data_IF_309037714308
#
_entry.id   IF_309037714308
#
_cell.length_a   1.000
_cell.length_b   1.000
_cell.length_c   1.000
_cell.angle_alpha   90.00
_cell.angle_beta   90.00
_cell.angle_gamma   90.00
#
_symmetry.space_group_name_H-M   'P 1'
#
loop_
_entity.id
_entity.type
_entity.pdbx_description
1 polymer ?
#
# COMPACT_ATOMS: atom_id res chain seq x y z
N UNK A 1 -0.32 -7.94 64.72
CA UNK A 1 0.60 -6.89 65.53
C UNK A 1 1.80 -7.01 64.66
N UNK A 2 1.12 -5.69 64.16
CA UNK A 2 1.08 -4.22 65.35
C UNK A 2 2.85 -3.56 64.88
N UNK A 3 2.80 -2.27 63.84
CA UNK A 3 3.24 -1.14 64.76
C UNK A 3 4.53 -1.00 64.97
N UNK A 4 5.84 -0.17 65.38
CA UNK A 4 5.42 1.88 65.24
C UNK A 4 7.08 1.57 64.59
N UNK A 5 7.52 2.80 63.82
CA UNK A 5 7.29 4.07 64.20
C UNK A 5 8.51 4.71 64.48
N UNK A 6 9.19 5.75 63.86
CA UNK A 6 9.75 6.83 64.38
C UNK A 6 10.87 7.44 63.56
N UNK A 7 10.79 8.90 62.75
CA UNK A 7 11.28 10.26 62.38
C UNK A 7 12.10 10.66 63.36
N UNK A 8 13.40 10.94 63.25
CA UNK A 8 13.76 12.46 63.56
C UNK A 8 15.05 12.60 62.80
N UNK A 9 15.09 13.94 62.28
CA UNK A 9 15.93 14.89 61.82
C UNK A 9 16.83 15.29 63.07
N UNK A 10 18.38 15.70 61.87
CA UNK A 10 19.29 16.08 62.48
C UNK A 10 19.59 17.09 61.54
N UNK A 11 19.95 18.20 61.26
CA UNK A 11 20.64 19.50 60.77
C UNK A 11 21.68 19.78 61.32
N UNK A 12 22.66 20.03 61.15
CA UNK A 12 23.82 21.51 61.35
C UNK A 12 24.72 22.14 60.57
N UNK A 13 24.36 23.15 60.19
CA UNK A 13 25.07 24.07 59.06
C UNK A 13 26.19 24.38 59.63
N UNK A 14 27.07 25.31 58.39
CA UNK A 14 28.24 25.70 58.12
C UNK A 14 28.89 25.79 57.27
N UNK A 15 29.42 26.31 56.13
CA UNK A 15 29.35 27.93 56.16
C UNK A 15 30.26 28.18 54.76
N UNK A 16 30.42 29.20 53.78
CA UNK A 16 31.40 30.61 53.27
C UNK A 16 32.56 30.03 53.06
N UNK A 17 33.23 30.44 51.71
CA UNK A 17 32.65 31.54 50.77
C UNK A 17 33.91 31.65 49.97
N UNK A 18 33.28 31.91 48.62
CA UNK A 18 33.99 32.98 47.54
C UNK A 18 35.65 32.92 47.10
N UNK A 19 36.17 32.89 45.94
CA UNK A 19 36.47 33.93 44.85
C UNK A 19 37.01 33.22 43.50
N UNK A 20 36.76 34.67 43.01
CA UNK A 20 36.75 34.63 41.13
C UNK A 20 38.12 34.63 40.85
N UNK A 21 38.61 34.22 39.60
CA UNK A 21 38.86 35.36 38.43
C UNK A 21 38.46 34.61 37.16
N UNK A 22 38.07 35.41 36.22
CA UNK A 22 38.05 35.29 34.68
C UNK A 22 39.55 35.29 33.83
N UNK A 23 39.55 34.75 32.40
CA UNK A 23 40.02 35.57 31.81
C UNK A 23 39.69 34.52 30.37
N UNK A 24 39.33 35.49 29.58
CA UNK A 24 38.81 35.41 27.92
C UNK A 24 40.72 35.58 27.21
N UNK A 25 40.78 34.69 26.43
CA UNK A 25 41.70 34.89 24.96
C UNK A 25 40.87 34.34 23.70
N UNK A 26 41.42 35.46 22.63
CA UNK A 26 40.94 35.11 21.13
C UNK A 26 41.25 34.33 20.28
N UNK A 27 40.73 33.64 19.11
CA UNK A 27 41.06 33.16 17.78
C UNK A 27 42.26 32.19 17.40
N UNK A 28 42.17 31.62 16.65
CA UNK A 28 42.20 31.36 15.09
C UNK A 28 41.76 29.91 14.59
N UNK A 29 41.23 29.43 13.86
CA UNK A 29 41.56 28.98 12.50
C UNK A 29 42.64 27.52 12.10
N UNK A 30 41.63 26.54 12.34
CA UNK A 30 42.14 25.76 10.95
C UNK A 30 41.16 24.74 10.81
N UNK A 31 40.88 24.05 9.48
CA UNK A 31 39.26 23.02 9.21
C UNK A 31 39.85 22.09 8.64
N UNK A 32 39.60 20.78 9.58
CA UNK A 32 39.34 19.50 8.81
C UNK A 32 37.78 19.03 8.66
N UNK A 33 37.78 19.02 7.37
CA UNK A 33 36.48 18.06 7.26
C UNK A 33 36.98 16.64 7.79
N UNK A 34 35.85 16.12 8.81
CA UNK A 34 35.38 14.63 8.51
C UNK A 34 34.06 14.84 9.16
N UNK A 35 33.26 13.78 9.00
CA UNK A 35 31.98 13.78 9.83
C UNK A 35 30.51 14.35 9.54
N UNK A 36 30.30 14.19 8.03
CA UNK A 36 28.89 14.45 7.54
C UNK A 36 28.17 13.24 6.86
N UNK A 37 28.68 11.99 7.44
CA UNK A 37 28.06 10.33 7.36
C UNK A 37 27.35 9.80 8.21
N UNK A 38 27.50 10.08 9.55
CA UNK A 38 26.27 9.47 10.46
C UNK A 38 25.07 10.07 10.34
N UNK A 39 24.22 10.66 9.97
CA UNK A 39 22.49 11.34 10.31
C UNK A 39 22.07 9.95 9.57
N UNK A 40 22.36 9.52 8.59
CA UNK A 40 21.25 8.21 7.96
C UNK A 40 21.69 6.94 8.42
N UNK A 41 22.34 6.48 8.87
CA UNK A 41 22.38 5.29 9.68
C UNK A 41 21.44 5.26 10.66
N UNK A 42 21.40 6.40 11.80
CA UNK A 42 21.21 5.94 13.21
C UNK A 42 19.07 6.13 12.83
N UNK A 43 18.94 6.43 11.76
CA UNK A 43 17.51 6.62 11.23
C UNK A 43 16.62 5.12 11.15
N UNK A 44 17.52 4.44 10.52
CA UNK A 44 17.34 3.10 9.85
C UNK A 44 17.15 1.89 10.86
N UNK A 45 17.56 2.50 12.40
CA UNK A 45 17.58 1.43 13.71
C UNK A 45 16.08 1.71 14.00
N UNK A 46 15.63 2.78 13.92
CA UNK A 46 14.18 2.65 14.32
C UNK A 46 12.70 1.64 14.06
N UNK A 47 12.84 1.47 12.77
CA UNK A 47 11.77 1.45 11.85
C UNK A 47 11.10 -0.04 11.76
N UNK A 48 10.00 -0.64 12.28
CA UNK A 48 9.71 -2.04 12.58
C UNK A 48 9.45 -2.66 11.24
N UNK A 49 9.58 -1.86 9.94
CA UNK A 49 9.30 -2.31 8.27
C UNK A 49 10.51 -2.04 7.33
N UNK A 50 10.28 -2.83 6.15
CA UNK A 50 11.17 -2.26 4.93
C UNK A 50 10.43 -2.14 3.79
N UNK A 51 10.79 -1.39 3.25
CA UNK A 51 10.24 -1.32 1.94
C UNK A 51 10.82 -2.30 0.33
N UNK A 52 10.59 -2.95 0.31
CA UNK A 52 11.21 -3.98 -1.16
C UNK A 52 10.54 -3.26 -2.19
N UNK A 53 11.45 -2.94 -3.17
CA UNK A 53 10.72 -2.79 -4.35
C UNK A 53 10.88 -4.29 -5.67
N UNK A 54 10.33 -4.33 -6.79
CA UNK A 54 10.11 -5.18 -7.39
C UNK A 54 11.43 -6.02 -7.59
N UNK A 55 12.41 -5.64 -7.74
CA UNK A 55 13.79 -5.76 -7.89
C UNK A 55 14.10 -6.93 -6.68
N UNK A 56 14.20 -6.31 -5.51
CA UNK A 56 14.06 -7.12 -4.06
C UNK A 56 13.07 -8.41 -3.92
N UNK A 57 12.00 -8.23 -4.81
CA UNK A 57 11.14 -9.41 -4.44
C UNK A 57 11.75 -10.75 -5.65
N UNK A 58 11.96 -10.02 -6.49
CA UNK A 58 12.36 -11.05 -7.79
C UNK A 58 13.59 -11.62 -7.43
N UNK A 59 14.66 -11.42 -6.76
CA UNK A 59 15.66 -11.32 -6.41
C UNK A 59 15.24 -12.62 -4.99
N UNK A 60 14.50 -12.27 -4.15
CA UNK A 60 13.49 -13.13 -3.35
C UNK A 60 13.62 -14.48 -3.81
N UNK A 61 12.57 -14.51 -4.75
CA UNK A 61 12.30 -15.49 -5.68
C UNK A 61 12.97 -16.52 -6.33
N UNK A 62 14.12 -15.47 -6.99
CA UNK A 62 14.91 -16.41 -7.62
C UNK A 62 15.68 -17.47 -6.19
N UNK A 63 16.36 -16.36 -5.52
CA UNK A 63 16.59 -17.13 -4.02
C UNK A 63 16.07 -18.56 -3.86
N UNK A 64 14.53 -18.23 -3.29
CA UNK A 64 14.05 -19.49 -3.20
C UNK A 64 13.72 -20.43 -3.79
N UNK A 65 13.90 -19.96 -5.33
CA UNK A 65 13.76 -21.29 -6.58
C UNK A 65 15.28 -21.95 -6.80
N UNK A 66 16.32 -21.23 -6.76
CA UNK A 66 17.75 -21.95 -7.01
C UNK A 66 17.59 -22.94 -5.49
N UNK A 67 17.29 -22.32 -4.53
CA UNK A 67 17.65 -23.13 -3.16
C UNK A 67 16.71 -24.60 -3.20
N UNK A 68 15.35 -24.67 -3.52
CA UNK A 68 14.14 -26.11 -3.98
C UNK A 68 14.64 -26.49 -4.71
N UNK A 69 15.50 -26.03 -5.75
CA UNK A 69 15.68 -26.76 -7.36
C UNK A 69 17.12 -27.39 -6.96
N UNK A 70 18.12 -26.66 -5.93
CA UNK A 70 19.21 -27.48 -5.71
C UNK A 70 19.08 -28.71 -4.93
N UNK A 71 18.01 -28.13 -3.66
CA UNK A 71 18.18 -29.00 -2.62
C UNK A 71 17.09 -30.57 -3.13
N UNK A 72 16.00 -30.51 -3.92
CA UNK A 72 15.09 -31.09 -4.30
C UNK A 72 15.90 -31.72 -5.55
N UNK A 73 16.56 -31.80 -6.02
CA UNK A 73 17.72 -32.17 -7.63
C UNK A 73 16.50 -31.51 -8.65
N UNK A 74 15.72 -30.96 -8.59
CA UNK A 74 14.34 -30.93 -9.58
C UNK A 74 15.49 -29.53 -10.38
N UNK A 75 14.17 -29.85 -11.63
CA UNK A 75 14.35 -28.50 -12.52
C UNK A 75 14.09 -27.08 -11.92
N UNK A 76 14.19 -25.97 -12.28
CA UNK A 76 13.69 -24.71 -11.51
C UNK A 76 12.27 -24.74 -11.68
N UNK A 77 11.85 -24.87 -13.31
CA UNK A 77 10.74 -24.84 -13.79
C UNK A 77 9.67 -26.04 -12.66
N UNK A 78 10.16 -26.90 -12.47
CA UNK A 78 9.27 -27.80 -11.26
C UNK A 78 8.89 -27.14 -9.69
N UNK A 79 10.24 -26.50 -9.63
CA UNK A 79 10.35 -25.82 -8.47
C UNK A 79 9.67 -24.49 -8.01
N UNK A 80 9.42 -23.94 -9.23
CA UNK A 80 8.30 -23.02 -9.39
C UNK A 80 6.93 -23.33 -9.05
N UNK A 81 6.67 -25.03 -9.46
CA UNK A 81 5.07 -25.24 -9.55
C UNK A 81 5.11 -25.56 -7.99
N UNK A 82 6.25 -26.50 -7.32
CA UNK A 82 5.94 -26.29 -5.85
C UNK A 82 5.54 -25.32 -4.86
N UNK A 83 6.85 -24.23 -5.08
CA UNK A 83 6.47 -22.93 -4.76
C UNK A 83 5.39 -21.88 -4.70
N UNK A 84 4.65 -22.04 -6.08
CA UNK A 84 3.19 -21.58 -5.88
C UNK A 84 2.47 -22.48 -5.37
N UNK A 85 2.47 -23.68 -5.24
CA UNK A 85 1.57 -24.59 -4.44
C UNK A 85 1.53 -24.59 -3.45
N UNK A 86 2.59 -24.88 -3.04
CA UNK A 86 2.55 -24.16 -0.75
C UNK A 86 3.12 -22.87 -0.43
N UNK A 87 2.32 -21.97 -1.35
CA UNK A 87 2.85 -20.44 -1.14
C UNK A 87 4.11 -19.70 -0.50
N UNK A 88 5.20 -20.50 -1.47
CA UNK A 88 6.77 -19.77 -1.18
C UNK A 88 6.96 -20.26 0.52
N UNK A 89 6.68 -21.35 0.59
CA UNK A 89 7.15 -22.19 1.95
C UNK A 89 8.04 -23.21 1.57
N UNK A 90 9.19 -22.31 1.74
CA UNK A 90 10.71 -23.57 1.03
C UNK A 90 10.53 -24.58 2.14
N UNK A 91 10.55 -24.15 3.61
CA UNK A 91 10.52 -25.14 4.56
C UNK A 91 9.25 -26.50 4.71
N UNK A 92 8.32 -26.35 4.08
CA UNK A 92 7.20 -26.73 3.86
C UNK A 92 7.39 -27.64 2.44
N UNK A 93 7.64 -27.08 1.45
CA UNK A 93 7.67 -27.77 0.59
C UNK A 93 9.04 -29.32 0.33
N UNK A 94 10.38 -28.41 1.26
CA UNK A 94 11.02 -29.39 1.60
C UNK A 94 10.72 -30.67 2.45
N UNK A 95 9.57 -30.23 3.62
CA UNK A 95 9.20 -31.23 4.61
C UNK A 95 8.34 -32.38 3.76
N UNK A 96 7.35 -31.91 3.24
CA UNK A 96 6.30 -32.91 2.38
C UNK A 96 7.00 -33.81 1.01
N UNK A 97 8.22 -32.98 0.74
CA UNK A 97 8.91 -33.92 -0.94
C UNK A 97 9.48 -34.97 0.14
N UNK A 98 10.40 -34.24 1.04
CA UNK A 98 11.12 -35.50 1.28
C UNK A 98 10.18 -36.75 2.22
N UNK A 99 9.08 -36.29 2.51
CA UNK A 99 7.89 -37.30 3.06
C UNK A 99 7.41 -38.27 2.43
N UNK A 100 7.01 -37.50 1.10
CA UNK A 100 6.58 -38.44 0.21
C UNK A 100 6.60 -37.72 -1.64
N UNK A 101 8.01 -37.84 -2.19
CA UNK A 101 7.86 -37.02 -3.84
C UNK A 101 6.59 -37.75 -4.49
N UNK A 102 6.41 -38.69 -4.47
CA UNK A 102 5.80 -39.37 -5.58
C UNK A 102 4.26 -38.85 -5.25
N UNK A 103 3.49 -38.75 -4.22
CA UNK A 103 1.82 -38.11 -3.84
C UNK A 103 2.22 -36.71 -3.71
N UNK A 104 3.55 -35.98 -3.39
CA UNK A 104 3.73 -34.28 -4.14
C UNK A 104 3.28 -34.55 -5.40
N UNK A 105 4.94 -34.72 -6.40
CA UNK A 105 4.33 -34.64 -7.68
C UNK A 105 3.05 -35.12 -8.80
N UNK A 106 2.39 -36.27 -8.09
CA UNK A 106 0.64 -36.49 -7.97
C UNK A 106 -0.19 -35.21 -8.40
N UNK A 107 -0.04 -34.30 -7.01
CA UNK A 107 -0.41 -33.72 -6.39
C UNK A 107 -0.79 -32.31 -7.06
N UNK A 108 0.46 -32.06 -7.63
CA UNK A 108 0.89 -30.82 -8.08
C UNK A 108 0.85 -30.57 -9.47
N UNK A 109 0.61 -32.65 -10.39
CA UNK A 109 0.62 -32.40 -11.67
C UNK A 109 1.70 -32.35 -12.34
N UNK A 110 3.01 -32.85 -11.28
CA UNK A 110 4.30 -32.50 -12.13
C UNK A 110 4.97 -34.32 -12.40
N UNK A 111 4.16 -34.83 -13.83
CA UNK A 111 4.47 -36.31 -14.09
C UNK A 111 5.83 -36.45 -14.51
N UNK A 112 6.35 -37.78 -14.05
CA UNK A 112 7.23 -38.12 -14.76
C UNK A 112 7.39 -39.22 -16.00
N UNK A 113 6.50 -39.48 -16.10
CA UNK A 113 7.05 -40.34 -17.70
C UNK A 113 5.42 -39.64 -18.35
N UNK A 114 5.34 -39.47 -19.70
CA UNK A 114 4.33 -38.82 -20.56
C UNK A 114 3.34 -39.99 -20.73
N UNK A 115 1.88 -39.11 -20.38
CA UNK A 115 0.39 -40.64 -21.01
C UNK A 115 0.48 -40.96 -22.13
N UNK A 116 0.97 -39.62 -22.81
CA UNK A 116 0.92 -39.89 -24.62
C UNK A 116 2.82 -39.75 -25.19
N UNK A 117 2.86 -40.87 -25.66
CA UNK A 117 4.20 -40.78 -26.35
C UNK A 117 4.03 -40.47 -27.45
N UNK A 118 4.36 -38.94 -28.77
CA UNK A 118 4.56 -38.90 -30.03
C UNK A 118 5.82 -39.78 -30.23
N UNK A 119 5.78 -41.01 -30.60
CA UNK A 119 6.17 -41.44 -31.61
C UNK A 119 7.22 -40.37 -32.84
N UNK A 120 8.49 -40.17 -33.04
CA UNK A 120 8.87 -39.31 -33.99
C UNK A 120 8.75 -39.37 -35.45
N UNK A 121 7.64 -40.59 -35.88
CA UNK A 121 7.70 -40.65 -37.23
C UNK A 121 6.62 -40.41 -37.42
N UNK A 122 5.47 -39.48 -37.22
CA UNK A 122 4.17 -38.77 -37.42
C UNK A 122 4.43 -37.16 -37.84
N UNK A 123 4.41 -37.17 -39.01
CA UNK A 123 5.30 -35.98 -39.93
C UNK A 123 4.28 -34.95 -39.58
N UNK A 124 2.74 -34.92 -38.98
CA UNK A 124 1.71 -34.23 -38.67
C UNK A 124 0.96 -35.02 -37.43
N UNK A 125 0.78 -34.27 -36.60
CA UNK A 125 0.09 -34.12 -35.79
C UNK A 125 -1.55 -33.59 -35.45
N UNK A 126 -2.44 -34.07 -35.02
CA UNK A 126 -3.71 -33.53 -34.66
C UNK A 126 -3.77 -32.87 -33.55
N UNK A 127 -4.96 -31.89 -33.59
CA UNK A 127 -4.84 -30.86 -32.34
C UNK A 127 -6.26 -31.51 -31.93
N UNK A 128 -6.09 -31.66 -30.62
CA UNK A 128 -7.06 -32.24 -29.73
C UNK A 128 -8.07 -30.89 -29.63
N UNK A 129 -7.93 -29.57 -30.10
CA UNK A 129 -9.10 -28.60 -29.91
C UNK A 129 -9.28 -28.27 -30.98
N UNK A 130 -8.97 -28.01 -31.32
CA UNK A 130 -9.60 -27.25 -33.66
C UNK A 130 -9.55 -28.60 -34.18
N UNK A 131 -8.98 -29.89 -33.97
CA UNK A 131 -9.17 -30.98 -34.64
C UNK A 131 -8.34 -30.43 -35.85
N UNK A 132 -7.45 -29.75 -36.26
CA UNK A 132 -6.91 -29.58 -37.63
C UNK A 132 -5.08 -30.22 -37.06
N UNK A 133 -4.38 -30.84 -38.30
CA UNK A 133 -3.29 -31.50 -38.78
C UNK A 133 -2.10 -30.43 -38.76
N UNK A 134 -1.07 -30.21 -37.71
CA UNK A 134 0.25 -29.94 -37.72
C UNK A 134 1.55 -30.21 -37.80
N UNK A 135 2.25 -29.81 -38.78
CA UNK A 135 3.70 -30.38 -38.55
C UNK A 135 4.51 -30.48 -36.80
N UNK A 136 4.74 -31.12 -36.68
CA UNK A 136 5.13 -31.47 -34.99
C UNK A 136 6.12 -29.96 -34.24
N UNK A 137 6.97 -29.23 -35.43
CA UNK A 137 7.12 -28.23 -34.73
C UNK A 137 5.81 -26.90 -34.67
N UNK A 138 4.59 -27.36 -34.85
CA UNK A 138 3.35 -26.42 -34.78
C UNK A 138 3.04 -26.37 -33.54
N UNK A 139 3.30 -27.80 -32.63
CA UNK A 139 2.91 -28.96 -31.71
C UNK A 139 3.44 -28.33 -30.34
N UNK A 140 2.73 -27.99 -29.62
CA UNK A 140 3.09 -27.86 -28.11
C UNK A 140 2.79 -29.29 -26.66
N UNK A 141 3.41 -29.62 -26.45
CA UNK A 141 2.77 -30.32 -25.01
C UNK A 141 3.39 -29.93 -23.77
N UNK A 142 2.73 -30.35 -22.99
CA UNK A 142 3.35 -30.45 -21.39
C UNK A 142 3.99 -31.84 -21.01
N UNK A 143 4.22 -32.06 -19.62
CA UNK A 143 4.50 -32.95 -19.46
C UNK A 143 3.99 -34.72 -19.83
N UNK A 144 2.51 -34.28 -19.57
CA UNK A 144 1.64 -35.54 -19.76
C UNK A 144 1.72 -35.75 -21.38
N UNK A 145 2.13 -35.37 -23.01
CA UNK A 145 2.31 -35.68 -24.15
C UNK A 145 1.42 -35.28 -24.90
N UNK A 146 -0.03 -34.73 -24.30
CA UNK A 146 -1.62 -34.06 -24.58
C UNK A 146 -0.75 -32.98 -25.89
N UNK A 147 -1.02 -33.38 -27.39
CA UNK A 147 -0.75 -32.86 -28.43
C UNK A 147 -1.75 -31.65 -28.46
N UNK A 148 -1.52 -30.24 -28.72
CA UNK A 148 -1.78 -29.33 -28.88
C UNK A 148 -1.29 -28.27 -29.82
N UNK A 149 -1.99 -27.50 -30.47
CA UNK A 149 -1.47 -26.76 -31.77
C UNK A 149 -0.53 -25.16 -30.98
N UNK A 150 0.29 -24.38 -31.46
CA UNK A 150 0.42 -23.55 -30.80
C UNK A 150 -0.51 -21.90 -30.62
N UNK A 151 -1.29 -21.79 -31.50
CA UNK A 151 -2.39 -21.40 -31.98
C UNK A 151 -3.56 -21.25 -30.46
N UNK A 152 -4.04 -22.82 -30.09
CA UNK A 152 -4.60 -23.15 -29.85
C UNK A 152 -3.75 -22.78 -28.14
N UNK A 153 -2.90 -23.32 -27.62
CA UNK A 153 -2.24 -23.12 -26.56
C UNK A 153 -2.19 -21.54 -26.13
N UNK A 154 -1.59 -20.44 -27.12
CA UNK A 154 -1.70 -19.10 -27.02
C UNK A 154 -3.48 -19.02 -26.79
N UNK A 155 -4.20 -19.18 -27.59
CA UNK A 155 -5.63 -18.48 -27.17
C UNK A 155 -6.06 -19.61 -25.80
N UNK A 156 -5.90 -20.43 -25.18
CA UNK A 156 -5.93 -21.28 -24.03
C UNK A 156 -5.36 -20.12 -22.93
N UNK A 157 -3.72 -20.39 -22.62
CA UNK A 157 -2.57 -19.18 -22.21
C UNK A 157 -3.47 -17.90 -21.93
N UNK A 158 -3.63 -16.77 -22.94
CA UNK A 158 -4.13 -15.92 -22.86
C UNK A 158 -5.37 -15.54 -21.98
N UNK A 159 -6.23 -16.49 -22.32
CA UNK A 159 -7.78 -16.82 -21.47
C UNK A 159 -7.37 -16.68 -20.13
N UNK A 160 -6.97 -17.54 -19.63
CA UNK A 160 -6.85 -17.54 -18.43
C UNK A 160 -5.81 -16.46 -17.52
N UNK A 161 -4.90 -16.13 -18.18
CA UNK A 161 -3.76 -14.29 -18.60
C UNK A 161 -5.37 -13.51 -17.58
N UNK A 162 -6.08 -13.24 -18.75
CA UNK A 162 -7.12 -12.42 -18.55
C UNK A 162 -7.96 -12.91 -17.47
N UNK A 163 -7.88 -13.75 -17.13
CA UNK A 163 -8.91 -14.17 -16.39
C UNK A 163 -8.65 -14.32 -14.70
N UNK A 164 -7.29 -14.08 -14.55
CA UNK A 164 -6.31 -13.37 -13.24
C UNK A 164 -5.52 -14.93 -12.72
N UNK A 165 -5.16 -14.18 -11.41
CA UNK A 165 -3.59 -14.94 -11.32
C UNK A 165 -3.75 -16.20 -11.48
N UNK A 166 -5.38 -17.31 -11.49
CA UNK A 166 -5.14 -18.69 -11.26
C UNK A 166 -4.00 -18.91 -12.93
N UNK A 167 -3.74 -18.19 -13.71
CA UNK A 167 -2.95 -18.69 -14.94
C UNK A 167 -1.73 -19.18 -14.21
N UNK A 168 -1.22 -18.86 -13.51
CA UNK A 168 0.25 -19.28 -12.42
C UNK A 168 -0.15 -21.08 -12.65
N UNK A 169 -1.06 -21.88 -12.54
CA UNK A 169 -1.27 -23.31 -11.82
C UNK A 169 -2.27 -23.25 -13.03
N UNK A 170 -1.84 -23.52 -14.11
CA UNK A 170 -3.04 -23.64 -15.28
C UNK A 170 -2.71 -24.87 -15.66
N UNK A 171 -3.63 -26.07 -16.47
CA UNK A 171 -3.40 -27.17 -16.04
C UNK A 171 -3.36 -27.66 -18.19
N UNK A 172 -2.76 -28.72 -17.97
CA UNK A 172 -3.16 -29.30 -19.42
C UNK A 172 -4.65 -29.13 -19.93
N UNK A 173 -5.07 -28.64 -20.92
CA UNK A 173 -6.34 -28.43 -21.73
C UNK A 173 -7.39 -30.07 -21.28
N UNK A 174 -6.80 -31.22 -21.20
CA UNK A 174 -7.29 -32.44 -21.58
C UNK A 174 -8.03 -32.66 -20.33
N UNK A 175 -9.68 -32.68 -20.17
CA UNK A 175 -10.18 -32.40 -18.72
C UNK A 175 -10.04 -33.74 -18.04
N UNK A 176 -9.42 -35.05 -18.24
CA UNK A 176 -9.32 -35.50 -16.99
C UNK A 176 -7.71 -35.73 -16.41
N UNK A 177 -6.74 -34.83 -17.58
CA UNK A 177 -5.64 -34.44 -17.25
C UNK A 177 -5.32 -33.58 -15.66
N UNK A 178 -4.09 -33.88 -15.06
CA UNK A 178 -3.46 -33.23 -14.03
C UNK A 178 -2.60 -32.41 -14.21
N UNK A 179 -1.52 -32.73 -15.44
CA UNK A 179 -0.74 -32.02 -15.64
C UNK A 179 -0.38 -30.91 -15.95
N UNK A 180 0.54 -30.12 -14.86
CA UNK A 180 0.54 -28.63 -15.07
C UNK A 180 1.18 -28.11 -16.60
N UNK A 181 0.94 -27.06 -16.53
CA UNK A 181 1.35 -26.08 -17.84
C UNK A 181 2.61 -25.02 -17.10
N UNK A 182 3.38 -25.71 -17.36
CA UNK A 182 4.43 -24.43 -16.44
C UNK A 182 5.41 -23.89 -17.46
N UNK A 183 6.13 -22.55 -16.41
CA UNK A 183 6.23 -21.22 -16.94
C UNK A 183 7.24 -21.58 -18.35
N UNK A 184 8.02 -22.45 -18.72
CA UNK A 184 8.64 -22.62 -20.15
C UNK A 184 7.36 -22.97 -20.94
N UNK A 185 6.00 -23.35 -20.59
CA UNK A 185 5.32 -23.39 -22.04
C UNK A 185 4.69 -21.99 -22.42
N UNK A 186 4.65 -21.05 -21.29
CA UNK A 186 3.94 -19.65 -20.94
C UNK A 186 5.24 -19.06 -22.15
N UNK A 187 6.56 -18.92 -21.65
CA UNK A 187 7.53 -18.70 -22.32
C UNK A 187 7.35 -19.24 -23.66
N UNK A 188 7.30 -20.17 -24.59
CA UNK A 188 7.07 -20.39 -25.84
C UNK A 188 5.76 -19.76 -26.37
N UNK A 189 4.96 -20.08 -26.26
CA UNK A 189 3.88 -20.07 -26.69
C UNK A 189 3.05 -18.32 -26.72
N UNK A 190 3.09 -17.42 -25.50
CA UNK A 190 3.39 -16.03 -25.24
C UNK A 190 4.24 -15.29 -26.23
N UNK A 191 4.35 -14.68 -26.90
CA UNK A 191 5.20 -13.72 -28.31
C UNK A 191 5.02 -12.50 -27.53
N UNK A 192 3.09 -11.96 -27.24
CA UNK A 192 2.99 -10.91 -27.21
C UNK A 192 3.36 -10.15 -25.78
N UNK A 193 4.40 -9.01 -25.55
CA UNK A 193 4.74 -8.99 -24.27
C UNK A 193 4.13 -7.68 -23.25
N UNK A 194 3.03 -7.43 -23.36
CA UNK A 194 2.03 -7.00 -22.82
C UNK A 194 1.41 -8.18 -21.71
N UNK A 195 1.23 -8.79 -22.55
CA UNK A 195 0.26 -10.13 -21.77
C UNK A 195 1.28 -10.85 -21.28
N UNK A 196 2.67 -11.17 -21.70
CA UNK A 196 3.94 -11.64 -20.64
C UNK A 196 4.05 -10.97 -19.67
N UNK A 197 4.41 -9.87 -19.33
CA UNK A 197 4.42 -8.86 -18.49
C UNK A 197 3.52 -8.81 -17.62
N UNK A 198 1.98 -8.79 -17.94
CA UNK A 198 1.17 -9.00 -17.30
C UNK A 198 1.07 -10.69 -16.47
N UNK A 199 1.54 -11.66 -17.02
CA UNK A 199 1.45 -13.02 -16.27
C UNK A 199 2.88 -12.72 -15.31
N UNK A 200 4.15 -12.46 -15.26
CA UNK A 200 5.08 -11.94 -14.70
C UNK A 200 4.68 -10.79 -13.47
N UNK A 201 3.82 -9.78 -13.76
CA UNK A 201 3.29 -9.60 -12.84
C UNK A 201 2.79 -10.42 -11.76
N UNK A 202 1.38 -11.20 -12.08
CA UNK A 202 0.94 -12.00 -10.93
C UNK A 202 2.21 -12.94 -10.70
N UNK A 203 3.13 -14.11 -11.27
CA UNK A 203 4.34 -14.31 -10.64
C UNK A 203 5.04 -13.71 -9.40
N UNK A 204 5.34 -12.63 -10.01
CA UNK A 204 5.60 -11.64 -8.54
C UNK A 204 4.53 -11.23 -7.50
N UNK A 205 3.83 -10.67 -8.10
CA UNK A 205 2.50 -10.71 -7.04
C UNK A 205 2.63 -11.82 -5.59
N UNK A 206 2.29 -13.12 -6.60
CA UNK A 206 2.17 -14.56 -5.49
C UNK A 206 3.19 -14.71 -4.64
N UNK A 207 4.69 -14.06 -4.66
CA UNK A 207 5.60 -14.10 -3.34
C UNK A 207 4.79 -13.22 -2.00
N UNK A 208 4.44 -11.93 -2.59
CA UNK A 208 4.01 -11.14 -1.47
C UNK A 208 2.63 -11.49 -0.68
N UNK A 209 1.80 -12.14 -1.85
CA UNK A 209 -0.05 -12.38 -1.24
C UNK A 209 0.35 -14.03 -0.62
N UNK A 210 1.67 -14.70 -0.66
CA UNK A 210 2.05 -16.32 -0.12
C UNK A 210 2.32 -15.56 1.09
N UNK A 211 2.79 -14.33 1.51
CA UNK A 211 4.01 -14.42 2.28
C UNK A 211 3.04 -14.15 4.00
N UNK A 212 1.60 -14.21 3.72
CA UNK A 212 0.48 -14.03 4.34
C UNK A 212 0.25 -12.99 5.19
N UNK A 213 0.79 -12.33 6.19
CA UNK A 213 0.62 -11.06 6.92
C UNK A 213 2.42 -10.32 7.21
N UNK A 214 2.66 -10.77 6.37
CA UNK A 214 4.58 -10.15 6.74
C UNK A 214 5.17 -9.42 5.89
N UNK A 215 4.22 -9.54 4.82
CA UNK A 215 4.77 -8.54 3.21
C UNK A 215 2.95 -8.11 2.90
N UNK A 216 3.46 -6.93 2.34
CA UNK A 216 1.94 -6.50 1.62
C UNK A 216 2.49 -5.61 0.69
N UNK A 217 1.40 -5.46 -0.35
CA UNK A 217 1.78 -5.01 -1.52
C UNK A 217 1.19 -3.06 -1.06
N UNK A 218 1.73 -1.67 -1.42
CA UNK A 218 1.67 -0.78 -1.47
C UNK A 218 0.42 -0.18 -2.07
N UNK A 219 -0.72 -0.04 -1.20
CA UNK A 219 -2.51 0.17 -2.34
C UNK A 219 -2.02 1.14 -2.86
N UNK A 220 -1.28 2.20 -3.65
CA UNK A 220 -1.49 3.54 -3.92
C UNK A 220 -1.21 2.67 -5.47
N UNK A 221 -2.19 3.00 -6.27
CA UNK A 221 -2.60 2.72 -7.98
C UNK A 221 -1.21 3.24 -8.96
N UNK A 222 -0.65 1.62 -9.23
CA UNK A 222 0.61 1.89 -10.23
C UNK A 222 2.01 1.85 -8.96
N UNK A 223 2.09 1.46 -7.79
CA UNK A 223 2.82 1.43 -6.99
C UNK A 223 3.42 -0.19 -7.26
N UNK A 224 4.28 -0.78 -7.73
CA UNK A 224 5.17 -1.87 -7.56
C UNK A 224 6.10 -2.22 -6.03
N UNK A 225 5.80 -1.66 -5.38
CA UNK A 225 6.66 -1.78 -3.97
C UNK A 225 6.03 -1.99 -3.02
N UNK A 226 6.23 -3.54 -2.40
CA UNK A 226 6.46 -4.27 -0.92
C UNK A 226 6.14 -3.64 0.44
N UNK A 227 5.62 -3.32 1.48
CA UNK A 227 6.28 -3.14 2.75
C UNK A 227 6.03 -4.64 3.67
N UNK A 228 7.70 -5.22 3.84
CA UNK A 228 7.80 -6.12 4.67
C UNK A 228 7.97 -5.87 6.14
N UNK A 229 6.97 -5.89 7.41
CA UNK A 229 6.79 -5.46 8.78
C UNK A 229 7.17 -6.03 9.46
N UNK A 230 8.09 -6.36 10.41
CA UNK A 230 8.14 -6.88 11.37
C UNK A 230 7.20 -6.46 12.70
N UNK A 231 6.50 -7.21 13.17
CA UNK A 231 5.83 -7.43 14.04
C UNK A 231 6.89 -7.36 15.67
N UNK A 232 7.25 -6.16 15.99
CA UNK A 232 7.77 -6.30 17.19
C UNK A 232 6.26 -6.45 18.36
N UNK A 233 6.30 -7.56 19.03
CA UNK A 233 5.39 -7.84 20.05
C UNK A 233 5.03 -6.44 21.08
N UNK A 234 4.35 -5.45 21.19
CA UNK A 234 3.44 -4.52 21.49
C UNK A 234 3.95 -3.11 21.00
N UNK A 235 3.98 -3.07 19.70
CA UNK A 235 3.84 -1.89 18.70
C UNK A 235 2.49 -1.03 18.21
N UNK A 236 2.28 -0.18 18.99
CA UNK A 236 1.09 0.38 18.15
C UNK A 236 0.79 1.17 16.73
N UNK A 237 2.12 0.92 16.70
CA UNK A 237 2.10 2.12 15.48
C UNK A 237 2.29 0.99 14.00
N UNK A 238 1.42 0.90 13.30
CA UNK A 238 0.90 0.19 11.95
C UNK A 238 1.16 1.06 11.18
N UNK A 239 1.15 2.39 11.23
CA UNK A 239 1.55 3.53 9.97
C UNK A 239 2.85 3.50 9.32
N UNK A 240 3.03 2.92 8.41
CA UNK A 240 3.81 2.80 7.16
C UNK A 240 3.81 3.73 6.17
N UNK A 241 5.07 4.25 5.12
CA UNK A 241 5.59 5.39 4.66
C UNK A 241 6.30 4.01 3.35
N UNK A 242 5.74 4.60 2.37
CA UNK A 242 5.97 3.75 1.07
C UNK A 242 7.14 4.98 0.32
N UNK A 243 8.18 4.15 -0.49
CA UNK A 243 9.24 4.58 -1.43
C UNK A 243 8.39 5.87 -2.42
N UNK A 244 6.83 5.33 -2.73
CA UNK A 244 6.03 6.62 -3.45
C UNK A 244 5.24 7.55 -2.75
N UNK A 245 5.77 7.91 -1.47
CA UNK A 245 5.26 8.73 -0.64
C UNK A 245 4.03 8.70 -0.25
N UNK A 246 3.42 7.08 -0.45
CA UNK A 246 1.64 7.20 0.08
C UNK A 246 2.11 6.87 1.50
N UNK A 247 0.86 6.61 2.82
CA UNK A 247 1.29 6.25 4.09
C UNK A 247 -0.38 5.16 3.86
N UNK A 248 0.22 4.22 4.67
CA UNK A 248 -1.28 3.60 4.98
C UNK A 248 -0.92 3.14 6.15
N UNK A 249 -1.83 2.32 6.48
CA UNK A 249 -2.29 1.16 7.90
C UNK A 249 -1.66 -0.32 7.39
N UNK A 250 -0.50 -0.36 8.32
CA UNK A 250 -0.23 -1.79 7.45
C UNK A 250 -1.59 -2.94 8.24
N UNK A 251 -2.29 -2.89 9.34
CA UNK A 251 -2.70 -3.25 9.90
C UNK A 251 -4.18 -3.87 9.23
N UNK A 252 -5.07 -2.51 8.84
CA UNK A 252 -6.12 -2.60 7.91
C UNK A 252 -5.91 -2.28 6.28
N UNK A 253 -4.91 -1.80 5.90
CA UNK A 253 -4.64 -1.67 4.73
C UNK A 253 -5.38 -0.24 3.94
N UNK A 254 -5.80 0.47 4.94
CA UNK A 254 -6.19 1.88 4.80
C UNK A 254 -5.66 3.00 4.76
N UNK A 255 -5.78 3.94 4.32
CA UNK A 255 -4.74 5.18 4.57
C UNK A 255 -4.25 5.66 5.68
N UNK A 256 -3.09 5.67 6.16
CA UNK A 256 -2.87 6.23 7.60
C UNK A 256 -3.49 7.29 8.38
N UNK A 257 -3.83 6.62 9.16
CA UNK A 257 -5.49 7.11 9.89
C UNK A 257 -4.96 7.56 11.32
N UNK A 258 -3.67 7.63 12.14
CA UNK A 258 -3.60 8.08 13.26
C UNK A 258 -3.77 10.01 13.84
N UNK A 259 -4.84 9.95 14.89
CA UNK A 259 -4.82 8.88 15.76
C UNK A 259 -5.57 7.85 16.34
N UNK A 260 -6.95 7.85 15.07
CA UNK A 260 -7.60 6.96 15.27
C UNK A 260 -7.11 5.43 15.04
N UNK A 261 -8.33 4.78 15.80
CA UNK A 261 -8.13 3.28 15.81
C UNK A 261 -8.68 2.68 13.66
N UNK A 262 -8.36 1.34 13.58
CA UNK A 262 -8.68 0.73 12.66
C UNK A 262 -10.24 0.18 12.99
N UNK A 263 -10.67 0.17 14.01
CA UNK A 263 -11.83 0.25 14.19
C UNK A 263 -13.24 0.49 13.79
N UNK A 264 -12.60 2.26 14.40
CA UNK A 264 -13.30 3.58 13.92
C UNK A 264 -13.30 3.62 12.44
N UNK A 265 -12.15 3.52 11.61
CA UNK A 265 -11.94 3.51 10.33
C UNK A 265 -13.14 2.59 9.71
N UNK A 266 -13.00 1.65 10.14
CA UNK A 266 -13.42 0.56 9.25
C UNK A 266 -15.20 0.71 9.68
N UNK A 267 -15.62 1.28 10.66
CA UNK A 267 -16.99 1.57 10.88
C UNK A 267 -17.31 2.89 10.29
N UNK A 268 -16.15 3.72 9.93
CA UNK A 268 -17.04 5.15 8.92
C UNK A 268 -16.78 4.70 7.43
N UNK A 269 -16.24 3.88 6.89
CA UNK A 269 -16.06 3.44 6.34
C UNK A 269 -16.81 2.63 5.72
N UNK A 270 -17.62 1.53 5.92
CA UNK A 270 -19.36 0.81 6.22
C UNK A 270 -20.27 2.35 5.54
N UNK A 271 -20.66 3.03 7.22
CA UNK A 271 -21.30 3.84 7.07
C UNK A 271 -21.68 4.55 6.06
N UNK A 272 -20.30 4.95 5.35
CA UNK A 272 -20.00 5.65 4.03
C UNK A 272 -20.70 5.09 2.65
N UNK A 273 -20.31 3.10 2.49
CA UNK A 273 -20.73 2.47 2.03
C UNK A 273 -22.04 2.17 1.59
N UNK A 274 -22.68 2.03 2.84
CA UNK A 274 -24.18 1.61 3.23
C UNK A 274 -25.08 2.93 2.95
N UNK A 275 -24.81 3.89 3.04
CA UNK A 275 -25.83 5.63 3.19
C UNK A 275 -25.15 5.81 1.54
N UNK A 276 -25.25 4.42 -0.06
CA UNK A 276 -25.02 4.68 -0.75
C UNK A 276 -25.76 5.38 -2.02
N UNK A 277 -25.25 6.75 -2.25
CA UNK A 277 -25.66 7.33 -3.74
C UNK A 277 -26.83 8.23 -3.46
N UNK A 278 -27.23 8.47 -2.00
CA UNK A 278 -27.99 10.22 -2.52
C UNK A 278 -27.15 11.55 -1.51
N UNK A 279 -26.06 10.87 -1.22
CA UNK A 279 -25.87 12.17 -0.74
C UNK A 279 -24.60 12.69 -1.36
N UNK A 280 -23.91 11.99 -2.77
CA UNK A 280 -22.89 12.33 -3.28
C UNK A 280 -23.68 13.55 -4.49
N UNK A 281 -24.39 13.22 -4.21
CA UNK A 281 -25.15 14.27 -5.34
C UNK A 281 -25.46 15.62 -5.30
N UNK A 282 -25.61 16.25 -3.98
CA UNK A 282 -25.96 17.13 -3.25
C UNK A 282 -24.51 17.80 -3.03
N UNK A 283 -23.51 17.37 -2.79
CA UNK A 283 -22.40 18.17 -2.20
C UNK A 283 -21.54 18.23 -3.57
N UNK A 284 -22.03 19.23 -4.31
CA UNK A 284 -21.97 19.84 -5.72
C UNK A 284 -20.26 19.85 -5.78
N UNK A 285 -19.68 19.36 -6.46
CA UNK A 285 -17.99 20.43 -6.86
C UNK A 285 -18.34 21.76 -7.29
N UNK A 286 -18.94 22.57 -7.22
CA UNK A 286 -19.70 24.04 -6.56
C UNK A 286 -20.29 24.11 -6.01
N UNK A 287 -19.39 25.40 -5.55
CA UNK A 287 -20.41 26.28 -4.31
C UNK A 287 -20.31 27.81 -4.87
N UNK A 288 -21.30 28.38 -3.94
CA UNK A 288 -21.92 29.54 -4.63
C UNK A 288 -20.61 30.88 -3.12
N UNK A 289 -20.16 31.45 -4.22
CA UNK A 289 -19.32 32.69 -3.78
C UNK A 289 -19.97 33.27 -2.41
N UNK A 290 -19.75 33.32 -1.17
CA UNK A 290 -20.57 34.07 0.01
C UNK A 290 -20.82 35.40 -0.31
N UNK A 291 -20.05 36.23 -0.76
CA UNK A 291 -20.30 37.32 -1.27
C UNK A 291 -20.78 37.81 -2.20
N UNK A 292 -20.73 37.09 -3.87
CA UNK A 292 -21.26 37.82 -4.90
C UNK A 292 -22.31 36.42 -5.73
N UNK A 293 -22.42 35.48 -4.66
CA UNK A 293 -23.23 34.02 -5.08
C UNK A 293 -22.80 33.65 -6.52
N UNK A 294 -22.09 33.77 -7.38
CA UNK A 294 -21.76 33.29 -8.18
C UNK A 294 -20.69 31.90 -8.04
N UNK A 295 -20.84 30.63 -8.74
CA UNK A 295 -20.79 29.42 -8.82
C UNK A 295 -19.14 28.94 -8.87
N UNK A 296 -18.15 28.37 -7.98
CA UNK A 296 -17.19 28.56 -7.75
C UNK A 296 -16.78 27.13 -7.89
N UNK A 297 -16.31 26.10 -8.67
CA UNK A 297 -15.33 25.00 -8.90
C UNK A 297 -14.40 25.00 -8.11
N UNK A 298 -13.96 23.76 -7.16
CA UNK A 298 -13.20 23.35 -6.44
C UNK A 298 -11.85 23.18 -7.45
N UNK A 299 -11.04 23.90 -7.85
CA UNK A 299 -9.73 23.72 -8.94
C UNK A 299 -8.69 23.20 -8.38
N UNK A 300 -8.75 23.83 -6.82
CA UNK A 300 -7.19 23.12 -6.40
C UNK A 300 -7.37 22.52 -4.96
N UNK A 301 -6.11 21.66 -4.64
CA UNK A 301 -6.21 21.55 -3.25
C UNK A 301 -6.10 22.44 -1.76
N UNK A 302 -6.06 23.39 -1.68
CA UNK A 302 -6.42 24.51 -0.81
C UNK A 302 -7.68 24.68 -0.31
N UNK A 303 -8.26 24.99 0.82
CA UNK A 303 -9.69 24.81 1.39
C UNK A 303 -9.91 26.57 1.56
N UNK A 304 -8.88 27.15 1.10
CA UNK A 304 -8.73 28.79 1.10
C UNK A 304 -9.09 29.22 -0.76
N UNK A 305 -10.28 29.93 -0.51
CA UNK A 305 -11.12 29.70 -2.09
C UNK A 305 -10.71 31.21 -2.33
N UNK A 306 -10.42 31.32 -3.37
CA UNK A 306 -10.60 33.69 -4.03
C UNK A 306 -11.61 33.20 -5.16
N UNK A 307 -12.73 34.25 -4.87
CA UNK A 307 -13.40 34.32 -6.08
C UNK A 307 -12.68 34.91 -7.16
N UNK A 308 -12.92 34.63 -8.45
CA UNK A 308 -12.87 35.34 -9.71
C UNK A 308 -12.72 36.83 -10.06
N UNK A 309 -14.16 37.13 -9.38
CA UNK A 309 -14.90 38.43 -9.88
C UNK A 309 -14.22 39.57 -8.71
N UNK A 310 -15.47 39.28 -7.67
CA UNK A 310 -15.32 39.90 -6.11
C UNK A 310 -13.81 39.74 -5.38
N UNK A 311 -12.58 39.13 -5.59
CA UNK A 311 -11.96 38.42 -5.58
C UNK A 311 -11.53 38.64 -3.66
N UNK A 312 -12.93 38.42 -2.74
CA UNK A 312 -13.21 37.67 -1.65
C UNK A 312 -12.53 36.38 -1.47
N UNK A 313 -11.70 36.30 -0.28
CA UNK A 313 -10.99 34.88 -0.06
C UNK A 313 -12.13 34.33 0.85
N UNK A 314 -12.64 32.89 1.22
CA UNK A 314 -13.27 32.36 2.23
C UNK A 314 -13.08 30.98 1.91
N UNK A 315 -13.19 30.15 3.37
CA UNK A 315 -13.17 29.19 3.53
C UNK A 315 -14.09 28.21 2.44
N UNK A 316 -13.27 27.03 2.12
CA UNK A 316 -14.92 26.12 0.98
C UNK A 316 -15.69 25.19 1.73
N UNK A 317 -14.83 24.90 3.19
CA UNK A 317 -15.84 24.27 3.82
C UNK A 317 -16.99 24.81 4.67
N UNK A 318 -16.77 25.89 5.48
CA UNK A 318 -17.82 26.40 6.16
C UNK A 318 -18.09 27.68 5.24
N UNK A 319 -18.12 28.34 4.19
CA UNK A 319 -18.25 29.55 3.09
C UNK A 319 -18.08 30.48 4.18
N UNK A 320 -17.41 30.90 5.04
CA UNK A 320 -17.17 32.55 5.69
C UNK A 320 -15.53 32.88 5.53
N UNK A 321 -16.27 34.19 5.47
CA UNK A 321 -14.87 35.41 4.93
C UNK A 321 -13.58 34.47 5.58
N UNK A 322 -12.54 34.23 4.95
CA UNK A 322 -10.89 34.26 5.74
C UNK A 322 -10.49 35.30 6.11
N UNK A 323 -10.95 36.72 6.29
CA UNK A 323 -10.04 37.63 7.40
C UNK A 323 -10.21 37.83 8.53
N UNK A 324 -11.28 36.19 9.24
CA UNK A 324 -11.04 36.28 10.72
C UNK A 324 -11.54 34.31 10.97
N UNK A 325 -11.02 34.19 9.97
CA UNK A 325 -11.55 32.45 10.08
C UNK A 325 -10.30 31.77 10.97
N UNK A 326 -10.91 31.66 12.41
CA UNK A 326 -10.15 30.57 13.66
C UNK A 326 -10.30 29.91 13.06
N UNK A 327 -11.82 28.86 13.09
CA UNK A 327 -11.94 27.35 13.25
C UNK A 327 -13.45 27.17 12.96
N UNK A 328 -13.31 26.00 12.27
CA UNK A 328 -14.75 25.46 11.51
C UNK A 328 -14.85 24.17 11.65
N UNK A 329 -14.10 23.12 12.26
CA UNK A 329 -14.08 21.65 12.16
C UNK A 329 -15.46 21.09 13.41
N UNK A 330 -15.26 21.90 14.47
CA UNK A 330 -16.17 21.50 15.15
C UNK A 330 -17.81 21.67 15.31
N UNK A 331 -18.57 20.63 15.12
CA UNK A 331 -20.10 20.92 14.13
C UNK A 331 -20.53 21.74 15.94
N UNK A 332 -21.59 22.31 15.49
CA UNK A 332 -22.11 23.61 16.70
C UNK A 332 -24.00 22.58 16.27
N UNK A 333 -24.09 22.25 16.91
CA UNK A 333 -25.74 21.74 16.94
C UNK A 333 -26.44 20.70 18.06
N UNK A 334 -25.39 20.08 18.71
CA UNK A 334 -26.09 18.86 19.86
C UNK A 334 -26.46 19.64 20.99
N UNK A 335 -27.89 20.27 20.31
CA UNK A 335 -28.80 20.23 22.05
C UNK A 335 -29.21 19.19 22.87
N UNK A 336 -28.58 18.51 23.44
CA UNK A 336 -28.90 17.01 23.99
C UNK A 336 -30.19 16.51 24.86
N UNK A 337 -30.92 17.75 25.31
CA UNK A 337 -31.89 18.57 26.16
C UNK A 337 -33.63 17.99 25.03
N UNK A 338 -33.35 17.81 24.24
CA UNK A 338 -34.28 18.34 22.65
C UNK A 338 -35.37 16.76 22.83
N UNK A 339 -35.91 15.89 23.54
CA UNK A 339 -37.01 15.06 23.86
C UNK A 339 -37.65 14.70 22.43
N UNK A 340 -37.53 15.56 21.40
CA UNK A 340 -38.04 15.34 20.17
C UNK A 340 -37.19 14.38 19.53
N UNK A 341 -37.85 12.90 19.16
CA UNK A 341 -37.14 12.10 18.36
C UNK A 341 -36.48 12.36 17.13
N UNK A 342 -37.66 13.34 16.37
CA UNK A 342 -37.30 13.50 15.07
C UNK A 342 -36.34 14.12 15.06
N UNK A 343 -35.89 15.35 16.21
CA UNK A 343 -35.21 16.37 15.78
C UNK A 343 -33.76 15.83 16.34
N UNK A 344 -33.70 14.92 17.04
CA UNK A 344 -32.95 14.14 17.94
C UNK A 344 -31.72 13.32 16.27
N UNK A 345 -33.06 12.71 15.37
CA UNK A 345 -32.11 11.83 14.12
C UNK A 345 -32.08 12.95 13.79
N UNK A 346 -32.55 14.32 12.97
CA UNK A 346 -32.00 15.27 11.86
C UNK A 346 -30.86 15.62 12.54
N UNK A 347 -30.61 16.23 13.96
CA UNK A 347 -29.22 16.45 14.47
C UNK A 347 -27.92 15.66 13.99
N UNK A 348 -28.83 14.39 14.29
CA UNK A 348 -27.13 13.47 14.35
C UNK A 348 -27.07 13.18 12.83
N UNK A 349 -28.25 13.43 11.70
CA UNK A 349 -27.57 13.36 10.13
C UNK A 349 -27.13 14.44 10.03
N UNK A 350 -27.36 15.71 10.26
CA UNK A 350 -26.61 17.18 10.09
C UNK A 350 -25.10 16.72 10.89
N UNK A 351 -25.08 16.12 12.12
CA UNK A 351 -23.09 15.76 12.19
C UNK A 351 -22.86 15.21 11.30
N UNK A 352 -22.91 14.16 11.06
CA UNK A 352 -22.72 12.88 10.31
C UNK A 352 -22.21 13.76 8.72
N UNK A 353 -23.28 14.82 8.42
CA UNK A 353 -23.14 15.39 7.01
C UNK A 353 -21.42 16.36 7.69
N UNK A 354 -22.21 16.97 8.11
CA UNK A 354 -20.55 17.76 9.23
C UNK A 354 -19.44 17.18 8.55
N UNK A 355 -18.93 16.04 9.33
CA UNK A 355 -17.90 15.56 9.29
C UNK A 355 -17.59 14.89 8.12
N UNK A 356 -18.53 13.88 7.09
CA UNK A 356 -18.51 13.99 5.72
C UNK A 356 -17.90 14.64 4.77
N UNK A 357 -18.35 15.81 4.84
CA UNK A 357 -18.35 17.11 3.99
C UNK A 357 -16.34 17.09 3.97
N UNK A 358 -16.57 16.98 5.10
CA UNK A 358 -14.89 17.85 5.55
C UNK A 358 -14.20 16.57 4.92
N UNK A 359 -14.10 15.50 5.39
CA UNK A 359 -13.18 13.88 5.21
C UNK A 359 -13.08 14.09 3.82
N UNK A 360 -14.06 13.98 3.25
CA UNK A 360 -14.34 13.95 1.32
C UNK A 360 -13.35 15.47 0.88
N UNK A 361 -13.87 16.40 1.39
CA UNK A 361 -13.23 17.72 0.57
C UNK A 361 -11.52 17.45 0.69
N UNK A 362 -11.02 17.08 1.97
CA UNK A 362 -9.62 17.07 2.04
C UNK A 362 -9.16 15.86 1.69
N UNK A 363 -10.03 14.35 1.63
CA UNK A 363 -9.60 13.42 0.91
C UNK A 363 -9.23 14.09 -1.08
N UNK A 364 -9.75 14.64 -1.16
CA UNK A 364 -10.10 15.97 -2.55
C UNK A 364 -8.75 16.71 -2.64
N UNK A 365 -8.60 17.21 -1.85
CA UNK A 365 -7.48 18.09 -1.58
C UNK A 365 -6.34 17.14 -1.55
N UNK A 366 -6.22 16.16 -0.84
CA UNK A 366 -4.87 15.74 -0.82
C UNK A 366 -4.29 14.73 -2.11
N UNK A 367 -5.37 14.37 -2.69
CA UNK A 367 -5.01 14.02 -3.77
C UNK A 367 -4.56 14.66 -5.27
N UNK A 368 -5.08 15.70 -5.23
CA UNK A 368 -4.50 17.29 -5.83
C UNK A 368 -3.00 17.10 -5.19
N UNK A 369 -3.03 17.27 -3.97
CA UNK A 369 -1.47 17.62 -3.56
C UNK A 369 -0.42 16.32 -4.28
N UNK A 370 -0.71 15.33 -3.91
CA UNK A 370 -0.03 13.95 -4.54
C UNK A 370 0.14 14.22 -5.92
N UNK A 371 -1.23 14.53 -6.75
CA UNK A 371 -0.47 14.46 -8.09
C UNK A 371 0.50 15.75 -8.40
N UNK A 372 0.25 16.96 -7.83
CA UNK A 372 1.09 18.01 -7.75
C UNK A 372 2.85 17.27 -7.59
N UNK A 373 2.97 17.21 -6.47
CA UNK A 373 4.10 16.68 -6.02
C UNK A 373 4.70 15.50 -7.11
N UNK A 374 4.19 15.02 -7.23
CA UNK A 374 4.32 13.68 -8.80
C UNK A 374 4.78 14.42 -9.64
N UNK A 375 3.65 15.86 -9.91
CA UNK A 375 4.25 16.59 -11.14
C UNK A 375 5.93 17.51 -10.62
N UNK A 376 5.28 17.96 -9.72
CA UNK A 376 6.29 18.76 -8.90
C UNK A 376 8.33 18.16 -9.06
N UNK A 377 8.50 16.69 -8.58
CA UNK A 377 9.56 15.80 -8.91
C UNK A 377 9.99 15.73 -10.18
N UNK A 378 8.82 14.92 -11.21
CA UNK A 378 8.86 15.02 -12.02
C UNK A 378 9.62 15.86 -12.92
N UNK A 379 8.99 16.98 -13.29
CA UNK A 379 9.27 18.23 -14.11
C UNK A 379 9.50 19.24 -13.34
N UNK A 380 8.95 19.99 -12.26
CA UNK A 380 9.37 20.94 -11.85
C UNK A 380 10.58 21.89 -11.36
N UNK A 381 10.65 20.14 -10.38
CA UNK A 381 12.39 20.40 -9.78
C UNK A 381 14.01 20.82 -10.54
N UNK A 382 13.60 20.33 -11.82
CA UNK A 382 14.54 20.47 -12.72
C UNK A 382 14.67 22.05 -13.46
N UNK A 383 12.79 22.56 -13.38
CA UNK A 383 12.74 23.90 -13.81
C UNK A 383 13.52 24.92 -12.92
N UNK A 384 13.17 24.56 -11.95
CA UNK A 384 13.35 25.43 -10.34
C UNK A 384 15.17 25.49 -10.43
N UNK A 385 15.74 24.29 -10.67
CA UNK A 385 17.32 23.74 -10.49
C UNK A 385 17.52 25.15 -11.35
N UNK A 386 17.59 24.79 -12.96
CA UNK A 386 17.87 25.70 -14.22
C UNK A 386 17.52 27.09 -13.81
N UNK A 387 16.52 27.59 -13.35
CA UNK A 387 16.30 28.82 -12.92
C UNK A 387 17.09 29.42 -12.15
N UNK A 388 17.11 28.48 -10.50
CA UNK A 388 18.01 29.32 -9.93
C UNK A 388 19.59 28.84 -10.01
N UNK A 389 20.16 27.98 -10.74
CA UNK A 389 21.38 27.90 -10.43
C UNK A 389 21.55 26.94 -9.75
N UNK A 390 20.51 26.08 -9.01
CA UNK A 390 21.44 25.27 -7.83
C UNK A 390 21.47 24.17 -8.24
N UNK A 391 21.94 23.06 -7.65
CA UNK A 391 21.11 21.65 -8.08
C UNK A 391 20.05 20.88 -7.38
N UNK A 392 19.38 19.85 -7.77
CA UNK A 392 18.65 19.24 -7.55
C UNK A 392 18.47 19.20 -6.02
N UNK A 393 19.61 18.81 -5.42
CA UNK A 393 20.20 18.44 -4.42
C UNK A 393 19.87 19.52 -3.10
N UNK A 394 20.58 20.21 -3.69
CA UNK A 394 20.16 21.76 -3.10
C UNK A 394 18.65 22.02 -2.89
N UNK A 395 17.63 21.73 -3.66
CA UNK A 395 16.41 21.96 -3.91
C UNK A 395 15.16 21.15 -2.92
N UNK A 396 15.81 19.44 -2.65
CA UNK A 396 15.47 18.67 -2.25
C UNK A 396 14.20 18.95 -1.38
N UNK A 397 14.86 20.28 0.48
CA UNK A 397 14.18 20.55 0.88
C UNK A 397 12.32 21.05 0.19
N UNK A 398 12.41 21.45 -0.92
CA UNK A 398 11.12 21.65 -1.52
C UNK A 398 10.23 20.66 -1.59
N UNK A 399 11.09 19.64 -2.08
CA UNK A 399 10.12 18.02 -2.02
C UNK A 399 9.41 17.92 -0.20
N UNK A 400 10.10 17.85 -0.05
CA UNK A 400 9.71 17.71 1.65
C UNK A 400 8.57 18.54 2.25
N UNK A 401 8.37 19.72 1.98
CA UNK A 401 7.42 20.67 1.95
C UNK A 401 5.98 20.13 1.45
N UNK A 402 6.48 20.18 0.22
CA UNK A 402 5.02 19.26 -1.01
C UNK A 402 4.74 18.22 -0.31
N UNK A 403 5.54 17.27 0.53
CA UNK A 403 5.05 16.04 0.90
C UNK A 403 4.70 16.07 2.06
N UNK A 404 4.83 17.12 3.03
CA UNK A 404 3.93 17.47 4.12
C UNK A 404 2.41 18.00 3.91
N UNK A 405 2.44 18.83 2.93
CA UNK A 405 1.06 19.28 2.08
C UNK A 405 0.24 18.12 2.24
N UNK A 406 1.00 16.87 1.46
CA UNK A 406 0.18 15.34 0.80
C UNK A 406 -0.15 14.65 2.21
N UNK A 407 0.48 15.06 3.61
CA UNK A 407 -0.47 14.19 4.60
C UNK A 407 -1.54 14.37 5.30
N UNK A 408 -2.60 13.20 5.36
CA UNK A 408 -3.63 13.49 6.16
C UNK A 408 -3.72 13.80 7.21
N UNK A 409 -3.14 14.80 7.89
CA UNK A 409 -3.39 15.33 9.46
C UNK A 409 -4.43 15.91 9.97
N UNK A 410 -5.89 16.25 9.26
CA UNK A 410 -6.76 16.91 9.80
C UNK A 410 -7.83 16.00 9.43
N UNK A 411 -8.09 15.10 8.57
CA UNK A 411 -9.23 14.27 8.08
C UNK A 411 -9.63 13.78 9.25
N UNK A 412 -9.05 12.95 10.21
CA UNK A 412 -8.94 11.94 10.94
C UNK A 412 -9.53 11.91 12.16
N UNK A 413 -9.64 13.56 12.51
CA UNK A 413 -10.86 14.09 13.61
C UNK A 413 -11.86 14.24 13.48
N UNK A 414 -12.34 14.00 12.58
CA UNK A 414 -14.01 14.14 12.51
C UNK A 414 -14.76 12.71 12.86
N UNK A 415 -13.22 11.45 12.34
CA UNK A 415 -14.09 10.20 12.59
C UNK A 415 -14.15 9.56 13.97
N UNK A 416 -13.24 10.61 14.61
CA UNK A 416 -13.34 9.86 16.08
C UNK A 416 -14.45 10.90 16.59
N UNK A 417 -14.78 12.35 16.35
CA UNK A 417 -15.54 12.60 17.38
C UNK A 417 -17.26 12.08 16.68
N UNK A 418 -17.57 11.52 15.64
CA UNK A 418 -18.88 10.79 15.20
C UNK A 418 -18.68 9.22 16.09
N UNK A 419 -17.97 8.65 16.31
CA UNK A 419 -18.33 7.50 16.94
C UNK A 419 -17.84 7.51 18.44
N UNK A 420 -16.75 8.49 19.10
CA UNK A 420 -16.63 9.07 20.51
C UNK A 420 -18.19 9.13 21.34
N UNK A 421 -18.83 9.73 20.18
CA UNK A 421 -20.39 9.94 21.50
C UNK A 421 -21.39 8.99 20.86
N UNK A 422 -21.31 8.21 20.32
CA UNK A 422 -22.03 6.50 19.93
C UNK A 422 -22.02 5.78 20.66
N UNK A 423 -20.46 5.86 21.12
CA UNK A 423 -20.53 4.28 22.25
C UNK A 423 -20.35 4.61 24.00
N UNK A 424 -21.22 5.87 23.87
CA UNK A 424 -20.97 6.14 25.48
C UNK A 424 -22.31 6.37 26.19
N UNK A 425 -23.07 5.45 25.52
CA UNK A 425 -24.77 5.33 25.94
C UNK A 425 -24.52 3.38 26.87
N UNK A 426 -24.63 3.71 28.22
CA UNK A 426 -25.22 2.39 28.26
C UNK A 426 -26.41 1.84 28.01
N UNK A 427 -26.59 0.64 27.42
CA UNK A 427 -27.74 0.10 27.17
C UNK A 427 -28.56 -0.30 28.09
N UNK A 428 -29.58 0.62 28.51
CA UNK A 428 -30.82 0.19 29.96
C UNK A 428 -31.56 -0.47 29.53
#
# INVERSE_FOLDING_TARGET
MDYSDDDVMVNTDSGEESLLSDNQVDSDYEFTDQDMDNASTTKRSQLSYLVLKEDDIRKHQRTDIEQVSTVLSISQVEAIVLLLHYQWNVSKVQDEWFTDEEKVRELVGILKEPVVDLNDREMNIECGICFESYPQKEVATVSCGHPYCNACWTGYITTSINDGPGCLTVKCPEPSCSAVACQDMIDKVITDKELKEKYYRYFVRSYVEASGNKIKWCPSPGCENAIDFESRSGSEHYDVSCLCSHEFCWNCGEDAHRPVDCDTVSKWIAKNTDESENTNWILANTKPCPNCKRQIEKSMGCNVMRCSICKCMFCWNCLRPFTDHKKCNKFEGDDETDINKRKRAKSSIDRYMHYYERWSSNQSSRVIAMADLKKFQSVQLKLLSLRQGTTESQLQFTVALQENCSIPREDILGMSSEFTYSDDKPRK
#
